data_IF_648830052807
#
_entry.id   IF_648830052807
#
_cell.length_a   1.000
_cell.length_b   1.000
_cell.length_c   1.000
_cell.angle_alpha   90.00
_cell.angle_beta   90.00
_cell.angle_gamma   90.00
#
_symmetry.space_group_name_H-M   'P 1'
#
loop_
_entity.id
_entity.type
_entity.pdbx_description
1 polymer ?
#
# COMPACT_ATOMS: atom_id res chain seq x y z
N UNK A 1 55.73 34.59 -55.38
CA UNK A 1 54.79 33.60 -56.37
C UNK A 1 53.70 33.48 -55.32
N UNK A 2 52.36 33.02 -56.25
CA UNK A 2 51.08 32.24 -56.44
C UNK A 2 50.39 32.95 -55.94
N UNK A 3 49.49 33.45 -56.84
CA UNK A 3 48.25 34.19 -56.62
C UNK A 3 47.35 33.35 -56.41
N UNK A 4 46.42 33.57 -56.14
CA UNK A 4 44.16 33.12 -56.59
C UNK A 4 43.54 33.37 -55.55
N UNK A 5 42.48 34.00 -55.87
CA UNK A 5 41.61 34.66 -56.73
C UNK A 5 40.19 34.84 -56.18
N UNK A 6 39.56 35.37 -56.16
CA UNK A 6 37.95 35.53 -55.29
C UNK A 6 36.83 35.04 -56.33
N UNK A 7 35.89 35.03 -55.47
CA UNK A 7 34.47 35.68 -55.94
C UNK A 7 33.36 35.80 -55.11
N UNK A 8 32.59 36.41 -55.10
CA UNK A 8 31.46 37.08 -54.37
C UNK A 8 30.44 36.43 -55.08
N UNK A 9 28.87 36.15 -54.97
CA UNK A 9 28.54 35.85 -55.58
C UNK A 9 26.95 36.12 -55.03
N UNK A 10 26.23 37.08 -55.12
CA UNK A 10 25.04 37.63 -54.74
C UNK A 10 23.99 36.58 -55.95
N UNK A 11 22.93 36.44 -55.06
CA UNK A 11 21.42 36.04 -55.57
C UNK A 11 20.47 35.52 -55.11
N UNK A 12 19.16 36.52 -54.77
CA UNK A 12 18.50 35.27 -54.81
C UNK A 12 17.25 34.88 -53.51
N UNK A 13 15.82 35.84 -53.16
CA UNK A 13 14.86 34.96 -53.04
C UNK A 13 14.47 34.11 -51.87
N UNK A 14 14.22 35.32 -50.97
CA UNK A 14 12.95 34.47 -50.31
C UNK A 14 12.67 33.56 -49.58
N UNK A 15 12.71 33.42 -47.85
CA UNK A 15 11.54 33.03 -47.10
C UNK A 15 11.69 33.46 -46.28
N UNK A 16 10.23 33.69 -45.78
CA UNK A 16 9.64 33.93 -44.38
C UNK A 16 9.84 33.10 -43.35
N UNK A 17 10.62 33.45 -42.48
CA UNK A 17 11.35 32.15 -41.58
C UNK A 17 10.23 33.11 -40.00
N UNK A 18 9.32 31.82 -39.99
CA UNK A 18 8.45 32.29 -38.30
C UNK A 18 9.37 31.86 -37.39
N UNK A 19 9.72 32.87 -36.23
CA UNK A 19 9.83 32.57 -35.37
C UNK A 19 9.21 31.42 -34.09
N UNK A 20 8.65 30.73 -34.13
CA UNK A 20 7.84 29.64 -33.40
C UNK A 20 9.00 30.13 -32.20
N UNK A 21 8.21 30.73 -31.34
CA UNK A 21 8.49 30.65 -29.85
C UNK A 21 8.76 29.17 -29.31
N UNK A 22 9.79 28.49 -29.34
CA UNK A 22 9.96 27.05 -29.03
C UNK A 22 9.05 27.17 -27.26
N UNK A 23 8.18 26.57 -26.66
CA UNK A 23 7.45 26.74 -25.51
C UNK A 23 9.04 26.22 -24.62
N UNK A 24 9.68 26.14 -23.55
CA UNK A 24 10.56 25.20 -22.82
C UNK A 24 9.63 24.20 -21.52
N UNK A 25 9.74 23.08 -22.14
CA UNK A 25 8.62 21.89 -22.07
C UNK A 25 9.61 22.05 -20.35
N UNK A 26 8.74 22.04 -19.37
CA UNK A 26 9.26 22.11 -18.21
C UNK A 26 10.19 20.81 -17.96
N UNK A 27 11.12 20.57 -17.28
CA UNK A 27 11.85 19.43 -16.92
C UNK A 27 10.64 18.33 -16.37
N UNK A 28 10.53 17.16 -17.01
CA UNK A 28 9.88 16.32 -16.24
C UNK A 28 9.66 15.62 -14.66
N UNK A 29 9.05 16.63 -13.68
CA UNK A 29 9.08 16.44 -12.13
C UNK A 29 9.57 14.95 -12.07
N UNK A 30 10.65 14.66 -11.24
CA UNK A 30 10.66 13.30 -10.36
C UNK A 30 9.43 12.38 -10.70
N UNK A 31 9.85 11.09 -10.78
CA UNK A 31 8.62 9.91 -11.04
C UNK A 31 7.87 10.01 -9.61
N UNK A 32 6.90 10.67 -9.35
CA UNK A 32 6.00 10.67 -7.84
C UNK A 32 5.84 9.08 -7.82
N UNK A 33 6.41 9.19 -5.73
CA UNK A 33 6.49 7.89 -5.52
C UNK A 33 4.76 7.67 -5.26
N UNK A 34 4.37 6.17 -5.31
CA UNK A 34 2.81 6.10 -5.50
C UNK A 34 2.64 5.06 -4.61
N UNK A 35 1.83 5.83 -3.49
CA UNK A 35 1.31 4.94 -2.21
C UNK A 35 0.15 4.12 -2.72
N UNK A 36 -0.56 2.93 -2.28
CA UNK A 36 -2.11 2.71 -1.75
C UNK A 36 -1.88 2.24 -0.65
N UNK A 37 -2.76 2.75 0.65
CA UNK A 37 -2.43 2.74 1.95
C UNK A 37 -4.09 2.72 2.43
N UNK A 38 -4.15 1.65 2.99
CA UNK A 38 -5.57 1.04 3.55
C UNK A 38 -5.26 1.52 4.95
N UNK A 39 -6.36 2.68 5.55
CA UNK A 39 -6.45 3.01 6.86
C UNK A 39 -7.79 2.21 8.00
N UNK A 40 -7.54 1.68 9.03
CA UNK A 40 -8.93 0.93 10.05
C UNK A 40 -8.48 1.52 10.99
N UNK A 41 -9.70 1.83 11.39
CA UNK A 41 -9.88 2.43 12.62
C UNK A 41 -11.26 1.57 13.72
N UNK A 42 -10.53 1.09 14.80
CA UNK A 42 -11.82 0.28 15.72
C UNK A 42 -12.29 0.59 17.00
N UNK A 43 -13.07 1.25 17.40
CA UNK A 43 -13.48 1.53 18.90
C UNK A 43 -13.77 0.49 19.00
N UNK A 44 -13.69 -0.46 19.90
CA UNK A 44 -13.94 -1.12 21.06
C UNK A 44 -14.55 -0.74 22.41
N UNK A 45 -16.29 -1.05 22.40
CA UNK A 45 -17.17 -0.37 23.30
C UNK A 45 -16.64 -1.19 24.33
N UNK A 46 -16.80 -2.40 24.35
CA UNK A 46 -16.85 -3.82 25.52
C UNK A 46 -16.15 -4.79 24.51
N UNK A 47 -16.09 -5.90 24.91
CA UNK A 47 -15.26 -7.23 24.73
C UNK A 47 -16.79 -7.79 23.83
N UNK A 48 -18.12 -7.32 23.52
CA UNK A 48 -18.82 -7.56 22.69
C UNK A 48 -19.05 -6.95 21.32
N UNK A 49 -18.55 -5.46 21.61
CA UNK A 49 -19.61 -4.59 20.85
C UNK A 49 -18.11 -3.76 20.20
N UNK A 50 -17.98 -3.42 19.12
CA UNK A 50 -16.71 -2.77 18.12
C UNK A 50 -17.36 -2.14 16.83
N UNK A 51 -16.96 -1.19 17.11
CA UNK A 51 -17.68 -0.36 15.53
C UNK A 51 -16.07 -0.37 14.52
N UNK A 52 -16.50 -0.37 13.44
CA UNK A 52 -14.82 -0.30 12.50
C UNK A 52 -15.57 0.44 11.26
N UNK A 53 -14.16 1.04 10.90
CA UNK A 53 -14.39 2.03 9.75
C UNK A 53 -13.01 1.82 8.83
N UNK A 54 -13.06 1.80 7.57
CA UNK A 54 -11.72 1.41 6.53
C UNK A 54 -11.91 2.46 5.45
N UNK A 55 -10.72 2.94 5.33
CA UNK A 55 -10.94 3.53 3.88
C UNK A 55 -9.67 3.25 2.90
N UNK A 56 -9.56 3.20 1.92
CA UNK A 56 -8.46 2.98 1.06
C UNK A 56 -8.16 3.98 0.18
N UNK A 57 -6.89 4.65 0.18
CA UNK A 57 -5.76 5.45 -0.63
C UNK A 57 -5.11 5.60 -1.74
N UNK A 58 -5.28 6.01 -2.66
CA UNK A 58 -4.42 5.87 -3.75
C UNK A 58 -3.65 7.47 -3.66
N UNK A 59 -2.46 7.42 -3.47
CA UNK A 59 -1.72 9.07 -2.80
C UNK A 59 -2.83 9.25 -1.62
N UNK A 60 -3.36 10.80 -2.17
CA UNK A 60 -4.48 11.16 -1.01
C UNK A 60 -5.88 10.81 -2.02
N UNK A 61 -5.92 10.48 -3.06
CA UNK A 61 -7.14 9.96 -3.36
C UNK A 61 -7.97 8.76 -2.83
N UNK A 62 -9.30 8.92 -2.08
CA UNK A 62 -10.00 7.86 -1.26
C UNK A 62 -10.54 6.82 -2.92
N UNK A 63 -10.60 5.43 -2.67
CA UNK A 63 -10.67 4.72 -3.70
C UNK A 63 -11.67 3.93 -3.16
N UNK A 64 -11.56 3.49 -1.77
CA UNK A 64 -12.72 2.63 -1.25
C UNK A 64 -13.01 3.04 0.15
N UNK A 65 -14.15 3.00 0.55
CA UNK A 65 -14.80 3.26 1.93
C UNK A 65 -15.53 1.87 2.65
N UNK A 66 -15.41 1.77 3.91
CA UNK A 66 -16.05 0.49 4.41
C UNK A 66 -16.78 1.01 5.70
N UNK A 67 -17.95 0.74 6.12
CA UNK A 67 -18.17 1.03 7.47
C UNK A 67 -18.71 -0.38 8.15
N UNK A 68 -18.53 -0.86 9.52
CA UNK A 68 -18.91 -2.04 9.50
C UNK A 68 -20.41 -2.26 10.60
N UNK A 69 -21.27 -1.33 10.43
CA UNK A 69 -22.69 -1.64 10.23
C UNK A 69 -23.06 -2.64 9.39
N UNK A 70 -22.71 -2.71 7.90
CA UNK A 70 -22.68 -3.89 7.04
C UNK A 70 -20.99 -4.63 6.75
N UNK A 71 -20.12 -4.12 7.11
CA UNK A 71 -19.09 -4.28 6.46
C UNK A 71 -19.02 -4.59 4.64
N UNK A 72 -19.75 -3.79 4.26
CA UNK A 72 -20.09 -3.80 2.76
C UNK A 72 -18.01 -2.96 2.20
N UNK A 73 -17.86 -3.37 1.64
CA UNK A 73 -16.52 -2.42 0.65
C UNK A 73 -17.58 -1.90 -0.37
N UNK A 74 -17.27 -0.32 -0.26
CA UNK A 74 -17.80 0.57 -1.64
C UNK A 74 -16.84 1.12 -2.32
N UNK A 75 -17.12 1.16 -3.66
CA UNK A 75 -15.89 1.55 -4.83
C UNK A 75 -16.46 3.12 -4.74
N UNK A 76 -15.38 4.01 -4.44
CA UNK A 76 -15.66 5.41 -4.72
C UNK A 76 -14.70 5.86 -6.31
N UNK A 77 -14.28 4.61 -6.81
CA UNK A 77 -13.89 5.03 -7.84
C UNK A 77 -14.06 4.43 -9.28
N UNK A 78 -14.79 4.82 -10.51
CA UNK A 78 -15.06 3.74 -11.01
C UNK A 78 -13.72 2.71 -11.84
N UNK A 79 -12.88 3.66 -12.00
CA UNK A 79 -12.08 3.03 -12.65
C UNK A 79 -10.96 2.20 -11.88
N UNK A 80 -11.26 1.96 -10.14
CA UNK A 80 -10.68 0.66 -9.19
C UNK A 80 -11.12 0.08 -8.82
N UNK A 81 -12.79 -0.27 -9.47
CA UNK A 81 -13.24 -1.70 -10.04
C UNK A 81 -12.94 -1.93 -11.09
N UNK A 82 -12.72 -1.15 -12.21
CA UNK A 82 -11.93 -1.93 -13.87
C UNK A 82 -10.86 -2.16 -13.59
N UNK A 83 -10.65 -1.77 -12.45
CA UNK A 83 -8.76 -2.12 -12.21
C UNK A 83 -8.47 -3.41 -11.31
N UNK A 84 -9.93 -4.44 -11.26
CA UNK A 84 -9.92 -5.63 -10.60
C UNK A 84 -10.53 -6.18 -11.42
N UNK A 85 -10.37 -8.02 -11.85
CA UNK A 85 -11.14 -8.72 -12.49
C UNK A 85 -12.42 -9.05 -11.37
N UNK A 86 -13.16 -9.58 -11.82
CA UNK A 86 -14.75 -10.17 -10.95
C UNK A 86 -14.23 -11.25 -9.76
N UNK A 87 -12.95 -12.36 -10.50
CA UNK A 87 -12.57 -13.06 -9.39
C UNK A 87 -11.53 -12.32 -8.31
N UNK A 88 -10.59 -11.55 -9.25
CA UNK A 88 -9.72 -11.04 -8.06
C UNK A 88 -10.52 -10.36 -6.93
N UNK A 89 -11.63 -9.34 -7.56
CA UNK A 89 -12.28 -9.15 -6.40
C UNK A 89 -13.04 -9.97 -5.02
N UNK A 90 -13.35 -11.04 -5.63
CA UNK A 90 -14.10 -11.96 -5.14
C UNK A 90 -13.23 -12.62 -3.55
N UNK A 91 -12.00 -12.60 -4.72
CA UNK A 91 -11.05 -13.40 -3.35
C UNK A 91 -10.43 -12.42 -2.38
N UNK A 92 -10.16 -10.55 -2.81
CA UNK A 92 -9.73 -9.90 -1.85
C UNK A 92 -11.04 -9.57 -0.97
N UNK A 93 -11.93 -9.14 -1.24
CA UNK A 93 -13.06 -9.44 -0.24
C UNK A 93 -13.15 -10.00 0.73
N UNK A 94 -12.98 -11.81 0.13
CA UNK A 94 -12.99 -12.76 1.09
C UNK A 94 -12.12 -12.65 2.35
N UNK A 95 -11.03 -12.33 1.74
CA UNK A 95 -9.76 -12.25 2.44
C UNK A 95 -9.65 -10.90 3.42
N UNK A 96 -10.16 -9.72 3.01
CA UNK A 96 -10.49 -8.91 3.91
C UNK A 96 -11.25 -8.42 5.01
N UNK A 97 -12.75 -9.41 4.49
CA UNK A 97 -13.72 -9.60 5.90
C UNK A 97 -12.79 -10.83 6.64
N UNK A 98 -12.39 -11.66 6.71
CA UNK A 98 -11.43 -12.60 7.14
C UNK A 98 -9.96 -11.95 8.34
N UNK A 99 -9.74 -10.90 7.89
CA UNK A 99 -8.78 -10.62 8.28
C UNK A 99 -9.57 -9.12 9.02
N UNK A 100 -10.69 -8.77 8.68
CA UNK A 100 -10.81 -7.61 9.87
C UNK A 100 -11.78 -8.63 11.35
N UNK A 101 -12.40 -10.10 10.62
CA UNK A 101 -12.93 -10.70 11.64
C UNK A 101 -11.97 -11.15 12.70
N UNK A 102 -10.98 -11.37 12.55
CA UNK A 102 -9.84 -12.16 13.37
C UNK A 102 -8.35 -11.51 13.90
N UNK A 103 -8.22 -9.80 13.47
CA UNK A 103 -8.37 -8.84 14.16
C UNK A 103 -9.01 -8.57 15.20
N UNK A 104 -10.34 -7.98 15.06
CA UNK A 104 -10.98 -7.64 16.01
C UNK A 104 -11.29 -8.88 17.56
N UNK A 105 -10.78 -10.05 17.06
CA UNK A 105 -10.90 -11.34 17.88
C UNK A 105 -9.71 -11.17 18.15
N UNK A 106 -8.68 -11.42 17.55
CA UNK A 106 -6.93 -11.07 18.48
C UNK A 106 -7.11 -9.89 19.51
N UNK A 107 -7.49 -8.73 19.20
CA UNK A 107 -7.38 -7.28 19.71
C UNK A 107 -8.48 -7.79 21.17
N UNK A 108 -9.58 -8.12 21.27
CA UNK A 108 -10.21 -8.30 22.08
C UNK A 108 -9.74 -9.69 23.29
N UNK A 109 -8.96 -10.48 22.73
CA UNK A 109 -8.63 -11.42 23.58
C UNK A 109 -7.32 -10.95 24.05
N UNK A 110 -6.36 -10.17 23.70
CA UNK A 110 -5.29 -9.52 23.66
C UNK A 110 -5.63 -8.02 24.82
N UNK A 111 -6.47 -7.28 25.00
CA UNK A 111 -7.28 -6.42 25.65
C UNK A 111 -7.34 -7.37 27.00
N UNK A 112 -8.28 -8.35 26.83
CA UNK A 112 -8.46 -9.19 28.35
C UNK A 112 -7.54 -9.80 29.24
N UNK A 113 -6.33 -10.67 28.38
CA UNK A 113 -5.92 -10.95 28.91
C UNK A 113 -4.55 -10.17 29.83
N UNK A 114 -4.31 -8.91 29.33
CA UNK A 114 -3.72 -7.63 29.12
C UNK A 114 -4.24 -6.53 30.83
N UNK A 115 -5.62 -6.76 30.96
CA UNK A 115 -6.61 -6.07 31.68
C UNK A 115 -6.75 -4.95 31.42
N UNK A 116 -6.74 -4.52 29.59
CA UNK A 116 -7.12 -3.19 29.19
C UNK A 116 -8.33 -2.94 29.31
N UNK A 117 -8.61 -1.85 29.73
CA UNK A 117 -10.12 -0.72 30.27
C UNK A 117 -10.17 -0.70 29.13
N UNK A 118 -11.91 -0.91 28.70
CA UNK A 118 -12.80 -0.48 27.76
C UNK A 118 -12.94 0.89 28.15
N UNK A 119 -13.70 1.62 27.16
CA UNK A 119 -13.39 1.63 25.71
C UNK A 119 -12.04 1.92 25.30
N UNK A 120 -11.28 1.77 23.96
CA UNK A 120 -10.10 2.05 23.79
C UNK A 120 -10.39 1.90 21.82
N UNK A 121 -9.25 2.68 21.37
CA UNK A 121 -9.42 2.55 19.72
C UNK A 121 -8.41 1.99 19.31
N UNK A 122 -8.02 0.77 18.56
CA UNK A 122 -7.08 0.76 17.25
C UNK A 122 -7.22 1.23 15.99
N UNK A 123 -5.68 1.52 15.62
CA UNK A 123 -5.77 1.96 14.32
C UNK A 123 -5.02 1.19 13.71
N UNK A 124 -5.00 1.41 12.18
CA UNK A 124 -3.98 0.32 11.51
C UNK A 124 -3.84 1.07 9.80
N UNK A 125 -2.67 1.26 9.83
CA UNK A 125 -2.28 1.98 8.78
C UNK A 125 -1.14 0.70 8.16
N UNK A 126 -1.92 0.28 6.94
CA UNK A 126 -0.86 -0.83 6.16
C UNK A 126 -1.35 -0.92 4.33
N UNK A 127 -0.56 -1.04 3.94
CA UNK A 127 0.12 -1.21 2.28
C UNK A 127 0.86 -1.22 1.37
N UNK A 128 1.02 -0.71 0.68
CA UNK A 128 2.49 -0.94 -0.45
C UNK A 128 3.02 0.77 -1.12
N UNK A 129 4.35 0.86 -1.15
CA UNK A 129 4.71 1.78 -1.94
C UNK A 129 5.40 1.52 -3.11
N UNK A 130 5.70 2.28 -4.17
CA UNK A 130 6.55 1.95 -5.26
C UNK A 130 7.22 3.12 -5.78
N UNK A 131 8.59 3.23 -5.05
CA UNK A 131 9.38 4.42 -5.08
C UNK A 131 10.05 4.61 -6.50
N UNK A 132 10.46 5.38 -7.14
CA UNK A 132 10.60 6.42 -8.78
C UNK A 132 11.90 5.14 -9.10
N UNK A 133 12.66 4.59 -7.63
CA UNK A 133 13.77 3.63 -8.43
C UNK A 133 13.05 1.71 -8.49
N UNK A 134 11.81 1.89 -8.64
CA UNK A 134 11.27 0.65 -9.23
C UNK A 134 11.27 -0.38 -8.18
N UNK A 135 11.92 -0.08 -6.83
CA UNK A 135 11.75 -0.86 -5.67
C UNK A 135 10.13 -1.05 -5.42
N UNK A 136 10.08 -1.80 -4.72
CA UNK A 136 8.60 -1.56 -3.91
C UNK A 136 8.73 -1.76 -1.92
N UNK A 137 8.00 -1.54 -1.05
CA UNK A 137 8.14 -1.53 0.48
C UNK A 137 6.40 -1.60 0.71
N UNK A 138 6.75 -2.59 1.63
CA UNK A 138 5.12 -2.80 2.14
C UNK A 138 5.53 -1.95 3.76
N UNK A 139 4.17 -2.15 4.58
CA UNK A 139 4.23 -1.33 5.84
C UNK A 139 3.08 -2.07 6.00
N UNK A 140 2.56 -2.27 7.50
CA UNK A 140 1.90 -2.37 8.41
C UNK A 140 2.37 -2.17 9.88
N UNK A 141 1.68 -1.24 10.19
CA UNK A 141 1.45 -0.39 11.26
C UNK A 141 0.00 -0.48 12.43
N UNK A 142 0.48 -0.32 13.22
CA UNK A 142 -0.92 -0.31 14.56
C UNK A 142 -0.46 0.51 15.87
N UNK A 143 -1.21 1.41 15.95
CA UNK A 143 -1.38 2.03 17.05
C UNK A 143 -2.65 1.83 17.77
N UNK A 144 -2.64 2.31 18.99
CA UNK A 144 -3.57 2.00 20.34
C UNK A 144 -3.87 3.10 20.95
N UNK A 145 -4.99 4.14 20.27
CA UNK A 145 -5.33 5.49 21.28
C UNK A 145 -4.51 6.46 20.84
N UNK A 146 -4.14 6.16 19.51
CA UNK A 146 -3.53 7.13 19.12
C UNK A 146 -1.75 7.42 19.25
N UNK A 147 -1.44 6.04 19.98
CA UNK A 147 0.23 5.85 20.52
C UNK A 147 0.65 4.72 19.29
N UNK A 148 1.70 5.07 18.93
CA UNK A 148 2.09 3.87 17.92
C UNK A 148 2.65 2.42 18.66
N UNK A 149 2.11 0.86 18.37
CA UNK A 149 1.90 -0.18 19.50
C UNK A 149 2.89 -1.11 19.10
N UNK A 150 2.76 -1.40 17.56
CA UNK A 150 3.29 -2.68 17.24
C UNK A 150 3.70 -2.15 15.74
N UNK A 151 4.33 -2.94 14.99
CA UNK A 151 4.38 -2.86 13.29
C UNK A 151 5.51 -4.25 12.65
N UNK A 152 4.85 -4.06 11.12
CA UNK A 152 5.49 -5.38 10.49
C UNK A 152 6.47 -5.08 10.11
N UNK A 153 8.16 -5.95 10.36
CA UNK A 153 9.35 -5.38 9.85
C UNK A 153 9.27 -6.56 8.47
N UNK A 154 8.75 -6.12 7.44
CA UNK A 154 8.73 -6.20 6.31
C UNK A 154 10.26 -7.03 5.73
N UNK A 155 11.44 -6.64 5.92
CA UNK A 155 12.61 -8.04 5.92
C UNK A 155 12.80 -8.53 6.71
N UNK A 156 12.46 -8.55 7.47
CA UNK A 156 12.80 -9.74 8.87
C UNK A 156 11.25 -10.75 8.63
N UNK A 157 9.99 -10.11 8.22
CA UNK A 157 9.29 -11.32 8.33
C UNK A 157 8.65 -11.41 9.86
N UNK A 158 8.58 -10.45 10.74
CA UNK A 158 8.04 -10.43 11.87
C UNK A 158 7.24 -9.02 12.20
N UNK A 159 6.62 -9.09 13.62
CA UNK A 159 6.37 -8.08 14.73
C UNK A 159 7.45 -7.74 15.29
N UNK A 160 7.33 -6.39 15.24
CA UNK A 160 8.41 -5.55 16.58
C UNK A 160 7.46 -4.75 17.24
N UNK A 161 7.97 -4.34 18.53
CA UNK A 161 6.95 -3.67 19.30
C UNK A 161 7.74 -2.40 18.66
N UNK A 162 6.59 -1.30 19.07
CA UNK A 162 7.10 0.28 18.84
C UNK A 162 7.46 0.86 20.51
N UNK A 163 6.80 0.20 21.57
CA UNK A 163 7.56 0.61 22.76
C UNK A 163 8.30 -0.66 23.67
N UNK A 164 9.24 -0.37 23.28
CA UNK A 164 9.81 -1.56 24.07
C UNK A 164 9.93 -1.67 26.21
N UNK A 165 8.85 -0.43 26.57
CA UNK A 165 9.11 -0.53 28.23
C UNK A 165 7.12 -0.81 28.09
N UNK A 166 6.50 -0.78 27.13
CA UNK A 166 5.21 -1.40 26.93
C UNK A 166 4.73 -3.09 27.07
N UNK A 167 4.81 -3.31 27.79
CA UNK A 167 4.48 -5.27 28.27
C UNK A 167 3.06 -5.36 27.83
N UNK A 168 2.65 -4.61 27.44
CA UNK A 168 0.69 -5.38 26.53
C UNK A 168 1.69 -5.46 25.17
N UNK A 169 2.80 -4.81 24.23
CA UNK A 169 2.91 -4.41 23.09
C UNK A 169 4.24 -5.44 23.03
N UNK A 170 4.83 -5.49 24.13
CA UNK A 170 5.90 -6.95 23.84
C UNK A 170 5.34 -8.29 24.22
N UNK A 171 3.80 -8.59 24.27
CA UNK A 171 3.24 -9.75 24.92
C UNK A 171 2.35 -9.89 23.21
N UNK A 172 2.26 -8.67 22.73
CA UNK A 172 1.50 -8.61 21.51
C UNK A 172 2.46 -9.06 20.62
N UNK A 173 3.15 -8.79 20.14
CA UNK A 173 4.38 -9.02 18.89
C UNK A 173 4.83 -10.50 19.25
N UNK A 174 5.44 -11.02 20.75
CA UNK A 174 5.98 -12.32 20.91
C UNK A 174 4.45 -13.50 20.49
N UNK A 175 2.98 -12.69 21.04
CA UNK A 175 2.07 -13.57 20.63
C UNK A 175 2.04 -13.76 19.23
N UNK A 176 2.34 -12.54 18.68
CA UNK A 176 1.99 -12.43 16.83
C UNK A 176 2.79 -13.21 16.10
N UNK A 177 4.42 -13.17 16.57
CA UNK A 177 5.29 -13.83 16.17
C UNK A 177 5.33 -15.05 16.15
N UNK A 178 4.47 -16.17 16.91
CA UNK A 178 4.25 -17.45 17.03
C UNK A 178 3.66 -17.87 16.02
N UNK A 179 2.46 -17.55 15.37
CA UNK A 179 1.93 -17.02 13.86
C UNK A 179 2.66 -17.63 12.37
N UNK A 180 3.33 -18.37 12.54
CA UNK A 180 3.91 -18.55 11.13
C UNK A 180 3.44 -18.00 9.65
N UNK A 181 2.32 -18.50 9.84
CA UNK A 181 1.63 -18.60 8.74
C UNK A 181 0.91 -17.36 8.82
N UNK A 182 -0.04 -16.34 9.32
CA UNK A 182 -0.16 -15.02 9.33
C UNK A 182 0.77 -14.31 9.31
N UNK A 183 2.30 -14.05 9.37
CA UNK A 183 3.24 -13.44 9.08
C UNK A 183 3.58 -13.87 7.41
N UNK A 184 3.78 -14.98 6.86
CA UNK A 184 4.11 -15.51 5.83
C UNK A 184 2.72 -14.83 4.76
N UNK A 185 1.72 -14.73 4.75
CA UNK A 185 0.68 -14.21 4.41
C UNK A 185 0.75 -12.33 4.77
N UNK A 186 0.76 -12.05 5.75
CA UNK A 186 1.10 -10.64 5.57
C UNK A 186 2.04 -10.15 5.04
N UNK A 187 3.42 -10.93 4.63
CA UNK A 187 4.47 -10.41 4.01
C UNK A 187 3.81 -10.69 2.36
N UNK A 188 3.23 -11.69 1.92
CA UNK A 188 3.12 -12.24 0.51
C UNK A 188 1.81 -10.65 0.61
N UNK A 189 1.17 -10.41 0.90
CA UNK A 189 0.15 -9.49 0.40
C UNK A 189 0.53 -7.88 0.87
N UNK A 190 1.54 -7.72 1.45
CA UNK A 190 1.96 -6.77 1.12
C UNK A 190 2.78 -6.55 -0.38
N UNK A 191 4.06 -7.21 -0.02
CA UNK A 191 5.34 -7.57 -1.13
C UNK A 191 4.33 -7.65 -2.37
N UNK A 192 3.51 -8.61 -2.52
CA UNK A 192 3.08 -8.86 -4.32
C UNK A 192 1.80 -8.22 -4.42
N UNK A 193 0.52 -9.06 -3.74
CA UNK A 193 -1.02 -8.23 -3.83
C UNK A 193 -0.84 -7.06 -3.86
N UNK A 194 -0.95 -6.20 -2.75
CA UNK A 194 -0.94 -5.12 -2.49
C UNK A 194 -0.01 -4.38 -4.01
N UNK A 195 0.92 -4.80 -4.12
CA UNK A 195 2.05 -3.92 -5.20
C UNK A 195 1.63 -4.43 -7.14
N UNK A 196 0.21 -5.37 -6.92
CA UNK A 196 -0.01 -5.54 -8.24
C UNK A 196 -1.20 -4.99 -8.20
N UNK A 197 -2.28 -4.57 -7.05
CA UNK A 197 -3.32 -3.81 -7.74
C UNK A 197 -2.86 -1.85 -7.41
N UNK A 198 -2.03 -1.99 -6.86
CA UNK A 198 -1.30 -0.36 -6.90
C UNK A 198 -0.90 -0.42 -8.25
N UNK A 199 -0.18 -0.91 -9.25
CA UNK A 199 0.08 -0.94 -10.22
C UNK A 199 -1.37 -0.86 -11.04
N UNK A 200 -2.04 -1.55 -11.24
CA UNK A 200 -3.40 -1.52 -11.92
C UNK A 200 -4.18 -0.37 -11.51
N UNK A 201 -4.21 0.19 -10.40
CA UNK A 201 -5.18 1.10 -10.13
C UNK A 201 -4.20 2.43 -10.75
N UNK A 202 -3.19 2.77 -10.55
CA UNK A 202 -2.36 3.88 -11.42
C UNK A 202 -2.28 3.48 -12.79
N UNK A 203 -2.34 2.42 -13.42
CA UNK A 203 -2.86 2.24 -14.82
C UNK A 203 -4.01 2.94 -15.25
N UNK A 204 -5.12 2.51 -14.41
CA UNK A 204 -6.48 2.82 -14.85
C UNK A 204 -7.30 4.33 -13.86
N UNK A 205 -6.52 5.01 -13.39
CA UNK A 205 -6.51 6.37 -12.61
C UNK A 205 -5.37 7.05 -12.85
N UNK A 206 -4.64 6.85 -13.82
CA UNK A 206 -3.58 7.71 -13.89
C UNK A 206 -4.35 9.40 -14.31
N UNK A 207 -5.42 9.26 -15.36
CA UNK A 207 -5.97 10.81 -15.83
C UNK A 207 -6.40 11.64 -14.00
N UNK A 208 -7.06 10.90 -12.88
CA UNK A 208 -7.53 11.29 -11.72
C UNK A 208 -6.22 11.49 -10.73
N UNK A 209 -4.95 11.01 -10.53
CA UNK A 209 -3.91 11.33 -10.33
C UNK A 209 -3.50 12.51 -10.50
N UNK A 210 -3.36 12.41 -12.23
CA UNK A 210 -2.89 13.94 -12.76
C UNK A 210 -3.44 14.95 -12.41
N UNK A 211 -4.98 14.65 -12.15
CA UNK A 211 -5.74 16.41 -11.71
C UNK A 211 -5.62 16.38 -10.25
N UNK A 212 -5.29 15.75 -9.52
CA UNK A 212 -5.13 15.64 -7.86
C UNK A 212 -3.56 16.14 -8.03
N UNK A 213 -2.75 15.44 -8.65
CA UNK A 213 -1.18 16.30 -8.89
C UNK A 213 -1.29 17.95 -9.02
N UNK A 214 -2.01 18.01 -10.33
CA UNK A 214 -2.13 20.04 -10.75
C UNK A 214 -2.87 20.45 -9.48
N UNK A 215 -4.02 20.02 -9.16
CA UNK A 215 -4.86 20.50 -7.83
C UNK A 215 -4.09 20.58 -6.24
N UNK A 216 -2.97 19.58 -6.07
CA UNK A 216 -2.22 20.30 -5.08
C UNK A 216 -0.96 20.91 -5.65
N UNK A 217 -0.82 21.23 -6.84
CA UNK A 217 0.60 22.49 -7.34
C UNK A 217 -0.14 23.76 -6.98
N UNK A 218 -2.01 23.75 -7.42
CA UNK A 218 -2.52 24.91 -7.53
C UNK A 218 -2.48 25.63 -5.74
N UNK A 219 -2.15 24.83 -4.82
CA UNK A 219 -2.09 25.36 -3.36
C UNK A 219 -0.93 26.32 -3.14
N UNK A 220 -0.20 26.52 -3.77
CA UNK A 220 1.07 27.29 -3.33
C UNK A 220 0.86 28.86 -4.81
N UNK A 221 0.61 29.92 -4.99
CA UNK A 221 1.68 30.64 -4.50
C UNK A 221 1.31 32.14 -3.50
N UNK A 222 1.49 31.52 -2.02
CA UNK A 222 1.77 32.57 -1.28
C UNK A 222 3.33 33.03 -1.57
N UNK A 223 3.73 33.74 -2.60
CA UNK A 223 4.67 34.36 -3.37
C UNK A 223 4.56 35.70 -4.27
N UNK A 224 3.56 36.62 -3.32
CA UNK A 224 3.54 37.83 -3.96
C UNK A 224 4.11 38.80 -3.10
N UNK A 225 4.26 38.36 -1.80
CA UNK A 225 5.54 39.20 -0.96
C UNK A 225 6.81 38.40 -0.53
N UNK A 226 8.13 39.08 -0.96
CA UNK A 226 9.41 38.82 -0.82
C UNK A 226 10.00 38.45 -1.54
N UNK A 227 9.75 38.30 -3.02
CA UNK A 227 10.56 38.25 -4.26
C UNK A 227 11.81 38.95 -3.73
N UNK A 228 12.68 39.10 -2.87
CA UNK A 228 14.26 39.65 -3.25
C UNK A 228 15.65 39.01 -2.02
N UNK A 229 15.13 37.96 -1.40
CA UNK A 229 16.15 37.50 -1.17
C UNK A 229 17.15 35.85 -1.30
N UNK A 230 16.30 35.15 -2.05
CA UNK A 230 16.62 34.00 -2.65
C UNK A 230 17.77 33.41 -3.49
N UNK A 231 18.30 34.58 -3.83
CA UNK A 231 19.02 34.88 -5.48
C UNK A 231 20.97 34.86 -4.75
N UNK A 232 21.04 33.73 -3.73
CA UNK A 232 22.67 33.54 -3.73
C UNK A 232 22.86 32.12 -3.34
N UNK A 233 23.36 31.04 -3.89
CA UNK A 233 23.86 29.85 -3.41
C UNK A 233 22.87 29.32 -4.20
N UNK A 234 23.55 28.10 -5.16
CA UNK A 234 24.39 27.24 -5.29
C UNK A 234 24.61 27.11 -6.98
N UNK A 235 26.16 27.50 -7.45
CA UNK A 235 26.46 27.06 -8.47
C UNK A 235 27.61 25.72 -8.31
N UNK A 236 27.74 25.48 -9.04
CA UNK A 236 28.64 23.94 -8.89
C UNK A 236 28.26 22.77 -8.35
N UNK A 237 27.99 21.38 -9.24
CA UNK A 237 29.03 21.17 -9.60
C UNK A 237 28.79 19.74 -10.94
N UNK A 238 29.43 19.73 -12.20
CA UNK A 238 28.68 18.60 -13.04
C UNK A 238 29.56 17.29 -12.92
N UNK A 239 28.96 16.23 -13.79
CA UNK A 239 29.78 14.90 -14.37
C UNK A 239 29.75 14.04 -13.55
N UNK A 240 29.49 12.46 -14.02
CA UNK A 240 29.60 11.69 -14.98
C UNK A 240 28.45 10.87 -14.78
N UNK A 241 27.88 10.55 -16.13
CA UNK A 241 27.66 9.75 -17.34
C UNK A 241 28.19 8.02 -16.81
N UNK A 242 27.24 6.90 -17.17
CA UNK A 242 26.57 6.12 -18.30
C UNK A 242 25.75 4.90 -18.36
N UNK A 243 24.77 4.52 -19.08
CA UNK A 243 24.60 2.82 -19.33
C UNK A 243 24.31 1.78 -18.52
N UNK A 244 23.46 0.91 -19.39
CA UNK A 244 22.64 0.82 -20.44
C UNK A 244 21.36 -0.18 -20.14
N UNK A 245 20.50 -0.74 -20.28
CA UNK A 245 19.89 -1.96 -20.96
C UNK A 245 19.53 -3.45 -20.50
N UNK A 246 18.25 -3.61 -20.76
CA UNK A 246 17.36 -5.02 -21.05
C UNK A 246 16.89 -5.95 -20.23
N UNK A 247 15.31 -5.93 -20.37
CA UNK A 247 14.79 -7.20 -21.04
C UNK A 247 14.20 -8.28 -19.62
N UNK A 248 13.73 -9.27 -20.34
CA UNK A 248 12.84 -10.41 -19.83
C UNK A 248 11.01 -10.08 -19.11
N UNK A 249 10.39 -10.80 -19.55
CA UNK A 249 9.54 -11.65 -20.34
C UNK A 249 8.68 -12.07 -18.98
N UNK A 250 7.69 -12.54 -19.27
CA UNK A 250 6.26 -12.73 -18.77
C UNK A 250 6.26 -14.52 -18.71
N UNK A 251 6.10 -15.20 -17.53
CA UNK A 251 5.48 -16.43 -17.10
C UNK A 251 4.39 -16.60 -16.34
N UNK A 252 3.85 -17.64 -17.27
CA UNK A 252 2.46 -17.70 -16.86
C UNK A 252 2.42 -19.30 -15.64
N UNK A 253 3.24 -19.16 -14.17
CA UNK A 253 3.34 -20.15 -13.37
C UNK A 253 2.41 -19.21 -12.51
N UNK A 254 1.17 -18.21 -12.37
CA UNK A 254 1.02 -17.03 -11.28
C UNK A 254 -0.63 -18.00 -10.92
N UNK A 255 -1.37 -19.13 -11.57
CA UNK A 255 -2.46 -19.66 -10.98
C UNK A 255 -2.20 -21.02 -10.38
N UNK A 256 -1.26 -21.99 -10.58
CA UNK A 256 -0.30 -22.70 -9.65
C UNK A 256 -0.25 -22.56 -8.16
N UNK A 257 0.33 -21.17 -7.72
CA UNK A 257 1.05 -21.25 -6.35
C UNK A 257 -0.30 -20.54 -6.03
N UNK A 258 -1.13 -20.43 -6.26
CA UNK A 258 -2.55 -19.49 -5.59
C UNK A 258 -3.06 -20.56 -4.96
N UNK A 259 -3.50 -21.84 -5.95
CA UNK A 259 -4.41 -22.71 -5.30
C UNK A 259 -3.24 -23.45 -4.33
N UNK A 260 -1.95 -23.61 -4.41
CA UNK A 260 -0.80 -24.57 -3.09
C UNK A 260 -1.40 -23.66 -2.17
N UNK A 261 -1.40 -22.58 -2.05
CA UNK A 261 -1.19 -21.65 -0.73
C UNK A 261 -3.05 -21.58 -0.07
N UNK A 262 -3.76 -21.70 -0.80
CA UNK A 262 -4.80 -22.00 0.17
C UNK A 262 -4.91 -23.65 0.13
N UNK A 263 -4.42 -24.08 -0.23
CA UNK A 263 -4.56 -25.63 0.20
C UNK A 263 -3.66 -25.75 1.38
N UNK A 264 -2.58 -25.39 1.35
CA UNK A 264 -2.58 -25.03 3.02
C UNK A 264 -2.83 -25.20 3.57
N UNK A 265 -3.89 -23.43 3.99
CA UNK A 265 -4.86 -23.30 4.73
C UNK A 265 -5.23 -24.23 5.41
N UNK A 266 -6.15 -24.96 3.98
CA UNK A 266 -7.47 -26.01 4.51
C UNK A 266 -6.56 -27.16 5.51
N UNK A 267 -5.41 -27.77 5.53
CA UNK A 267 -4.51 -28.59 6.08
C UNK A 267 -4.06 -28.02 7.75
N UNK A 268 -4.01 -26.96 7.71
CA UNK A 268 -3.84 -26.24 9.28
C UNK A 268 -4.59 -26.55 9.72
N UNK A 269 -5.97 -26.28 9.69
CA UNK A 269 -7.10 -25.99 10.32
C UNK A 269 -7.97 -27.24 10.62
N UNK A 270 -7.34 -28.59 10.03
CA UNK A 270 -7.70 -29.77 10.31
C UNK A 270 -6.97 -30.85 10.67
N UNK A 271 -6.03 -30.39 11.71
CA UNK A 271 -5.81 -31.47 12.58
C UNK A 271 -6.45 -30.77 13.97
N UNK A 272 -7.21 -31.94 15.10
CA UNK A 272 -7.71 -31.57 16.28
C UNK A 272 -6.91 -31.93 17.35
N UNK A 273 -7.06 -31.54 18.55
CA UNK A 273 -6.47 -32.53 20.10
C UNK A 273 -7.13 -33.45 19.87
N UNK A 274 -6.57 -34.43 20.44
CA UNK A 274 -6.58 -36.11 20.51
C UNK A 274 -5.02 -36.13 21.42
N UNK A 275 -5.36 -35.94 22.54
CA UNK A 275 -4.42 -36.74 23.83
C UNK A 275 -4.46 -35.84 25.23
N UNK A 276 -5.57 -36.66 25.33
CA UNK A 276 -6.05 -36.73 27.08
C UNK A 276 -7.33 -37.44 27.10
N UNK A 277 -6.97 -38.80 27.74
CA UNK A 277 -7.76 -40.08 27.77
C UNK A 277 -8.62 -39.68 29.07
N UNK A 278 -10.03 -39.92 28.88
CA UNK A 278 -11.17 -40.09 29.58
C UNK A 278 -12.74 -40.68 29.61
N UNK A 279 -12.31 -41.72 29.91
CA UNK A 279 -13.57 -42.66 29.41
C UNK A 279 -15.11 -42.78 29.06
N UNK A 280 -15.12 -43.56 27.90
CA UNK A 280 -16.33 -43.84 27.10
C UNK A 280 -17.75 -43.62 28.81
N UNK A 281 -18.86 -43.65 27.94
CA UNK A 281 -20.10 -42.88 28.64
C UNK A 281 -21.40 -43.28 27.87
N UNK A 282 -22.08 -44.51 27.14
CA UNK A 282 -22.98 -45.13 26.65
C UNK A 282 -24.38 -45.08 27.08
N UNK A 283 -25.11 -43.84 26.49
CA UNK A 283 -26.30 -44.31 26.64
C UNK A 283 -27.70 -43.48 26.05
N UNK A 284 -28.99 -43.49 25.07
CA UNK A 284 -29.22 -43.72 24.19
C UNK A 284 -30.66 -43.19 23.60
N UNK A 285 -30.58 -42.62 22.74
CA UNK A 285 -32.25 -43.27 21.40
C UNK A 285 -33.28 -41.74 22.12
N UNK A 286 -33.70 -41.55 21.19
CA UNK A 286 -34.77 -41.66 20.18
C UNK A 286 -34.98 -40.91 19.14
N UNK A 287 -35.83 -42.08 18.01
CA UNK A 287 -36.47 -41.65 16.82
C UNK A 287 -37.81 -41.15 17.23
N UNK A 288 -38.10 -40.37 16.14
CA UNK A 288 -39.40 -40.15 16.19
C UNK A 288 -39.57 -38.29 14.88
#
# INVERSE_FOLDING_TARGET
>A
GGARGWAAGSGEGGRWGLWQRGGLSSPPLPPVSVTLRLLQIDVFHNASSTDMQGMALLGDLETHSMNCSTCEIHFLQPWAQQGLTPKQWQDLELLIHRYLFNFNRTVNRIAQQQGKGYPFVTQVSLGCELPPNGSSRGFYDAAVNGEDFISFDMDGGKWVARQEDNVAALYTRDLLNQDKGTRSTIQFLLSTTCVSELKSFVQHGNESLERQGEAGHHLLPCSHLWGRVCLLFIQGSRTHSNAAIAGVQHSSHFTAALHSSLRQEVKGVLSPMVTAGGRIGVWPGQRG
#
